data_IF_706837230046
#
_entry.id   IF_706837230046
#
_cell.length_a   1.000
_cell.length_b   1.000
_cell.length_c   1.000
_cell.angle_alpha   90.00
_cell.angle_beta   90.00
_cell.angle_gamma   90.00
#
_symmetry.space_group_name_H-M   'P 1'
#
loop_
_entity.id
_entity.type
_entity.pdbx_description
1 polymer ?
#
# COMPACT_ATOMS: atom_id res chain seq x y z
N UNK A 1 -3.97 -1.86 -6.61
CA UNK A 1 -2.92 -2.67 -7.00
C UNK A 1 -3.79 -4.50 -6.73
N UNK A 2 -4.29 -4.92 -5.12
CA UNK A 2 -4.92 -5.94 -5.30
C UNK A 2 -6.07 -6.55 -5.47
N UNK A 3 -6.97 -5.56 -5.82
CA UNK A 3 -7.91 -5.67 -6.79
C UNK A 3 -7.64 -5.60 -8.18
N UNK A 4 -6.79 -4.89 -9.00
CA UNK A 4 -6.19 -4.69 -10.13
C UNK A 4 -5.32 -6.73 -10.10
N UNK A 5 -4.64 -6.72 -9.24
CA UNK A 5 -4.51 -8.55 -9.40
C UNK A 5 -5.65 -9.42 -9.63
N UNK A 6 -6.72 -9.32 -8.47
CA UNK A 6 -8.19 -10.49 -8.50
C UNK A 6 -8.42 -10.11 -10.00
N UNK A 7 -8.74 -9.04 -10.54
CA UNK A 7 -9.11 -8.92 -12.44
C UNK A 7 -8.17 -9.84 -12.70
N UNK A 8 -6.81 -9.69 -12.66
CA UNK A 8 -6.25 -10.36 -13.73
C UNK A 8 -6.23 -11.62 -13.48
N UNK A 9 -6.40 -12.06 -12.36
CA UNK A 9 -6.57 -13.65 -11.94
C UNK A 9 -7.67 -14.31 -12.45
N UNK A 10 -8.92 -14.04 -12.42
CA UNK A 10 -10.22 -13.81 -12.55
C UNK A 10 -10.61 -14.14 -14.08
N UNK A 11 -10.34 -12.70 -15.09
CA UNK A 11 -10.88 -12.88 -15.92
C UNK A 11 -9.49 -12.83 -17.33
N UNK A 12 -10.57 -13.39 -18.43
CA UNK A 12 -9.90 -12.92 -19.67
C UNK A 12 -9.31 -11.96 -20.53
N UNK A 13 -8.40 -11.27 -20.49
CA UNK A 13 -7.90 -10.26 -21.46
C UNK A 13 -6.90 -10.45 -22.41
N UNK A 14 -7.60 -9.36 -23.82
CA UNK A 14 -6.69 -9.29 -24.78
C UNK A 14 -5.47 -8.16 -24.71
N UNK A 15 -5.65 -7.45 -23.92
CA UNK A 15 -4.94 -6.48 -23.75
C UNK A 15 -5.25 -5.67 -22.44
N UNK A 16 -3.75 -6.03 -21.62
CA UNK A 16 -3.85 -5.72 -20.04
C UNK A 16 -4.02 -4.20 -19.62
N UNK A 17 -3.61 -3.39 -20.46
CA UNK A 17 -3.78 -1.43 -20.25
C UNK A 17 -5.36 -1.33 -20.37
N UNK A 18 -5.45 -1.89 -21.38
CA UNK A 18 -7.26 -1.55 -22.01
C UNK A 18 -7.87 -1.79 -20.97
N UNK A 19 -8.29 -3.35 -21.16
CA UNK A 19 -8.64 -3.76 -19.46
C UNK A 19 -8.73 -3.08 -18.79
N UNK A 20 -7.72 -2.71 -18.00
CA UNK A 20 -7.50 -2.47 -16.53
C UNK A 20 -8.14 -0.78 -16.56
N UNK A 21 -7.81 0.00 -17.98
CA UNK A 21 -8.74 1.38 -17.87
C UNK A 21 -9.97 1.36 -17.95
N UNK A 22 -10.48 0.40 -18.82
CA UNK A 22 -11.78 0.52 -18.66
C UNK A 22 -12.72 -0.05 -17.12
N UNK A 23 -11.60 -0.85 -16.30
CA UNK A 23 -12.14 -1.04 -15.20
C UNK A 23 -12.01 -0.21 -13.89
N UNK A 24 -11.08 0.23 -14.28
CA UNK A 24 -11.15 1.40 -13.62
C UNK A 24 -11.18 3.00 -13.60
N UNK A 25 -11.74 3.00 -14.61
CA UNK A 25 -12.37 3.96 -14.94
C UNK A 25 -13.99 4.57 -14.30
N UNK A 26 -14.37 3.55 -13.90
CA UNK A 26 -15.50 4.06 -13.28
C UNK A 26 -15.76 2.55 -12.20
N UNK A 27 -14.74 3.03 -10.91
CA UNK A 27 -14.42 2.08 -10.08
C UNK A 27 -15.50 2.25 -8.88
N UNK A 28 -16.14 1.02 -8.53
CA UNK A 28 -16.86 1.22 -7.19
C UNK A 28 -16.11 0.87 -6.23
N UNK A 29 -16.08 1.97 -5.13
CA UNK A 29 -14.92 1.33 -4.07
C UNK A 29 -15.85 0.50 -2.95
N UNK A 30 -17.26 0.73 -2.64
CA UNK A 30 -18.17 0.20 -2.22
C UNK A 30 -17.88 -1.22 -2.12
N UNK A 31 -18.13 -1.49 -3.45
CA UNK A 31 -18.07 -3.19 -4.22
C UNK A 31 -16.90 -3.91 -3.80
N UNK A 32 -15.79 -3.09 -4.03
CA UNK A 32 -14.21 -3.57 -3.62
C UNK A 32 -13.77 -3.76 -2.02
N UNK A 33 -14.54 -2.69 -1.11
CA UNK A 33 -14.20 -3.09 -0.12
C UNK A 33 -14.54 -4.37 0.73
N UNK A 34 -15.92 -4.77 -0.10
CA UNK A 34 -16.51 -5.93 -0.02
C UNK A 34 -15.90 -7.44 0.41
N UNK A 35 -14.87 -7.21 -0.91
CA UNK A 35 -14.23 -8.41 -1.73
C UNK A 35 -12.76 -9.00 -0.58
N UNK A 36 -12.46 -10.00 -0.38
CA UNK A 36 -11.14 -10.74 -0.11
C UNK A 36 -10.45 -10.77 -1.09
N UNK A 37 -9.37 -9.71 -0.57
CA UNK A 37 -8.36 -9.12 -1.64
C UNK A 37 -7.09 -9.53 -0.79
N UNK A 38 -7.19 -10.21 0.49
CA UNK A 38 -5.84 -10.43 0.98
C UNK A 38 -5.45 -12.30 1.25
N UNK A 39 -5.94 -13.12 -0.12
CA UNK A 39 -5.19 -14.19 -0.16
C UNK A 39 -3.65 -14.04 -0.64
N UNK A 40 -3.10 -15.50 -0.51
CA UNK A 40 -1.67 -15.37 -1.40
C UNK A 40 -1.48 -15.11 -2.44
N UNK A 41 -2.58 -15.83 -3.33
CA UNK A 41 -2.85 -15.79 -4.90
C UNK A 41 -2.41 -14.32 -5.36
N UNK A 42 -3.27 -13.54 -4.48
CA UNK A 42 -3.76 -12.01 -4.78
C UNK A 42 -2.41 -11.36 -4.75
N UNK A 43 -1.31 -11.66 -3.48
CA UNK A 43 -0.05 -11.40 -2.98
C UNK A 43 0.84 -11.71 -3.81
N UNK A 44 0.60 -12.22 -4.63
CA UNK A 44 1.90 -12.97 -5.52
C UNK A 44 1.95 -12.08 -6.71
N UNK A 45 0.98 -12.04 -7.30
CA UNK A 45 0.55 -11.01 -8.59
C UNK A 45 0.80 -9.56 -8.14
N UNK A 46 0.31 -8.76 -6.88
CA UNK A 46 0.73 -7.39 -6.62
C UNK A 46 1.94 -7.22 -7.16
N UNK A 47 3.88 -7.92 -6.97
CA UNK A 47 4.54 -6.70 -6.99
C UNK A 47 5.22 -7.36 -8.38
N UNK A 48 4.92 -7.99 -9.12
CA UNK A 48 4.65 -8.00 -10.54
C UNK A 48 4.18 -6.89 -11.18
N UNK A 49 3.07 -7.09 -10.96
CA UNK A 49 1.63 -6.06 -11.63
C UNK A 49 2.30 -4.74 -11.48
N UNK A 50 2.97 -4.25 -10.43
CA UNK A 50 3.71 -2.84 -9.61
C UNK A 50 4.75 -2.78 -10.17
N UNK A 51 5.73 -3.06 -11.11
CA UNK A 51 6.57 -2.93 -11.90
C UNK A 51 6.09 -2.30 -12.83
N UNK A 52 4.78 -2.88 -13.79
CA UNK A 52 4.57 -1.84 -15.24
C UNK A 52 3.95 -0.86 -14.93
N UNK A 53 5.06 0.19 -15.88
CA UNK A 53 4.61 1.64 -15.56
C UNK A 53 2.97 1.90 -16.11
N UNK A 54 2.65 1.33 -16.79
CA UNK A 54 2.00 1.57 -17.76
C UNK A 54 0.24 1.75 -16.68
N UNK A 55 0.55 0.22 -15.65
CA UNK A 55 -0.08 0.00 -14.22
C UNK A 55 -0.12 1.07 -13.42
N UNK A 56 0.93 1.15 -13.36
CA UNK A 56 1.02 2.17 -12.29
C UNK A 56 0.51 3.59 -12.01
N UNK A 57 1.11 4.08 -13.43
CA UNK A 57 -0.23 5.46 -14.11
C UNK A 57 -1.80 5.37 -14.00
N UNK A 58 -2.39 4.04 -14.28
CA UNK A 58 -3.74 3.88 -14.69
C UNK A 58 -3.97 3.97 -12.56
N UNK A 59 -3.26 3.40 -11.46
CA UNK A 59 -3.87 3.22 -10.31
C UNK A 59 -3.26 4.56 -10.22
N UNK A 60 -2.37 5.80 -10.11
CA UNK A 60 -1.65 6.57 -9.47
C UNK A 60 -3.05 7.22 -10.32
N UNK A 61 -3.52 7.82 -11.27
CA UNK A 61 -4.87 8.50 -11.89
C UNK A 61 -6.42 8.14 -10.81
N UNK A 62 -6.57 6.70 -10.95
CA UNK A 62 -7.51 6.39 -10.02
C UNK A 62 -7.45 6.80 -8.41
N UNK A 63 -5.99 6.51 -7.78
CA UNK A 63 -5.91 7.17 -6.42
C UNK A 63 -6.12 8.50 -6.33
N UNK A 64 -5.59 9.47 -7.25
CA UNK A 64 -5.45 11.12 -7.21
C UNK A 64 -7.38 11.15 -7.07
N UNK A 65 -7.79 10.66 -8.35
CA UNK A 65 -9.45 10.92 -8.15
C UNK A 65 -10.33 10.71 -6.72
N UNK A 66 -9.76 9.75 -6.36
CA UNK A 66 -10.81 8.95 -5.00
C UNK A 66 -10.16 10.10 -4.07
N UNK A 67 -8.81 10.52 -3.96
CA UNK A 67 -8.53 11.55 -3.01
C UNK A 67 -9.29 12.94 -3.39
N UNK A 68 -9.18 13.53 -4.10
CA UNK A 68 -9.75 14.24 -4.95
C UNK A 68 -11.02 14.42 -4.43
N UNK A 69 -11.51 13.39 -4.73
CA UNK A 69 -13.56 13.61 -4.06
C UNK A 69 -13.86 13.60 -2.68
N UNK A 70 -12.27 13.24 -1.26
CA UNK A 70 -13.00 13.31 0.04
C UNK A 70 -12.30 14.40 0.42
N UNK A 71 -12.57 15.17 1.39
CA UNK A 71 -11.91 16.26 2.25
C UNK A 71 -11.41 15.72 3.12
N UNK A 72 -11.38 14.37 3.53
CA UNK A 72 -11.06 13.64 4.83
C UNK A 72 -10.69 11.87 4.58
N UNK A 73 -9.49 12.03 4.11
CA UNK A 73 -8.89 10.64 4.02
C UNK A 73 -7.68 10.42 4.71
N UNK A 74 -7.68 8.91 5.08
CA UNK A 74 -6.08 8.10 5.16
C UNK A 74 -6.23 7.48 3.76
N UNK A 75 -4.79 7.71 3.57
CA UNK A 75 -4.51 6.82 2.49
C UNK A 75 -2.82 6.15 2.70
N UNK A 76 -2.98 4.42 2.55
CA UNK A 76 -1.85 3.58 2.77
C UNK A 76 -1.42 4.05 1.98
N UNK A 77 0.12 3.36 1.83
CA UNK A 77 0.75 2.24 0.78
C UNK A 77 2.49 2.94 0.84
N UNK A 78 2.97 2.31 -0.37
CA UNK A 78 4.28 2.23 -0.32
C UNK A 78 5.27 3.38 -0.36
N UNK A 79 4.62 4.31 -1.53
CA UNK A 79 5.05 5.71 -2.03
C UNK A 79 3.76 7.03 -2.14
N UNK A 80 3.10 6.91 -1.25
CA UNK A 80 1.77 7.60 -1.19
C UNK A 80 2.17 9.09 -1.12
N UNK A 81 3.26 9.34 -0.39
CA UNK A 81 3.71 10.59 0.17
C UNK A 81 4.52 11.44 -0.83
N UNK A 82 5.36 10.23 -1.12
CA UNK A 82 6.66 10.12 -1.72
C UNK A 82 6.43 10.48 -3.25
N UNK A 83 5.09 9.71 -4.11
CA UNK A 83 4.48 10.28 -4.96
C UNK A 83 3.29 10.41 -5.76
N UNK A 84 2.42 10.00 -5.53
CA UNK A 84 0.84 9.64 -5.25
C UNK A 84 0.53 11.17 -4.90
N UNK A 85 0.80 11.83 -3.60
CA UNK A 85 0.49 12.77 -2.85
C UNK A 85 1.85 14.25 -2.83
N UNK A 86 2.61 13.66 -3.76
CA UNK A 86 3.75 14.55 -3.70
C UNK A 86 3.38 15.79 -3.98
N UNK A 87 3.03 16.54 -4.51
CA UNK A 87 2.36 17.67 -5.44
C UNK A 87 0.87 17.95 -5.44
N UNK A 88 -0.06 17.21 -6.02
CA UNK A 88 -1.43 17.94 -6.29
C UNK A 88 -1.98 16.53 -6.47
N UNK A 89 -3.11 15.88 -5.54
CA UNK A 89 -2.78 16.74 -4.17
C UNK A 89 -1.87 16.50 -3.42
N UNK A 90 -1.47 17.03 -2.16
CA UNK A 90 -0.62 17.17 -1.59
C UNK A 90 -1.04 16.59 -0.26
N UNK A 91 -0.31 15.63 0.55
CA UNK A 91 -0.65 15.18 2.09
C UNK A 91 -0.72 16.62 2.65
N UNK A 92 -1.65 16.43 3.91
CA UNK A 92 -1.72 17.05 5.16
C UNK A 92 -0.38 17.11 6.27
N UNK A 93 -0.77 15.47 6.28
CA UNK A 93 0.83 14.81 7.07
C UNK A 93 0.85 13.79 6.79
N UNK A 94 1.92 13.30 6.89
CA UNK A 94 2.98 12.08 5.90
C UNK A 94 3.54 11.04 7.47
N UNK A 95 3.18 10.05 7.43
CA UNK A 95 3.61 8.93 8.70
C UNK A 95 4.25 7.96 7.87
N UNK A 96 5.89 7.55 8.48
CA UNK A 96 6.53 6.79 7.67
C UNK A 96 6.46 5.53 8.84
N UNK A 97 6.02 4.28 8.76
CA UNK A 97 5.77 2.71 9.51
C UNK A 97 7.31 2.55 9.27
N UNK A 98 8.12 2.06 10.10
CA UNK A 98 9.03 1.19 10.52
C UNK A 98 9.23 -0.05 11.28
N UNK A 99 9.84 -1.07 10.99
CA UNK A 99 9.37 -2.06 11.97
C UNK A 99 10.66 -3.15 11.65
N UNK A 100 11.33 -3.69 12.45
CA UNK A 100 12.21 -4.31 12.21
C UNK A 100 11.82 -5.79 11.65
N UNK A 101 12.74 -6.55 10.96
CA UNK A 101 12.70 -7.19 9.97
C UNK A 101 11.71 -8.56 10.61
N UNK A 102 12.48 -9.01 12.36
CA UNK A 102 12.17 -9.90 13.05
C UNK A 102 10.77 -9.97 14.07
N UNK A 103 10.02 -8.65 14.20
CA UNK A 103 8.65 -8.43 14.57
C UNK A 103 7.84 -8.35 13.45
N UNK A 104 8.21 -7.93 12.16
CA UNK A 104 7.34 -7.82 11.50
C UNK A 104 6.93 -9.60 10.39
N UNK A 105 7.85 -10.26 10.64
CA UNK A 105 7.90 -11.59 10.33
C UNK A 105 7.14 -12.31 11.10
N UNK A 106 7.26 -12.16 12.56
CA UNK A 106 6.81 -13.08 13.64
C UNK A 106 5.35 -12.42 13.40
N UNK A 107 4.96 -11.26 13.41
CA UNK A 107 3.16 -10.79 12.76
C UNK A 107 2.53 -11.50 11.95
N UNK A 108 3.28 -11.68 11.10
CA UNK A 108 3.15 -12.07 9.82
C UNK A 108 2.99 -13.26 9.86
N UNK A 109 3.58 -14.00 10.65
CA UNK A 109 3.90 -15.63 10.67
C UNK A 109 2.35 -16.43 11.72
N UNK A 110 2.02 -15.26 12.41
CA UNK A 110 0.61 -15.26 13.25
C UNK A 110 -0.25 -14.90 12.25
N UNK A 111 -0.60 -13.80 11.20
CA UNK A 111 -1.72 -13.26 10.49
C UNK A 111 -1.77 -14.41 9.77
N UNK A 112 -1.05 -15.55 9.27
CA UNK A 112 -0.77 -16.34 8.26
C UNK A 112 -1.00 -17.80 9.09
N UNK A 113 -1.53 -17.42 9.77
CA UNK A 113 -1.85 -19.16 10.87
C UNK A 113 -0.97 -19.94 11.01
N UNK A 114 0.44 -19.31 10.93
CA UNK A 114 1.38 -20.54 11.14
C UNK A 114 2.04 -21.46 10.37
N UNK A 115 1.26 -21.01 8.79
CA UNK A 115 0.72 -22.49 7.70
C UNK A 115 2.38 -22.62 6.60
N UNK A 116 3.13 -21.78 7.09
CA UNK A 116 4.29 -21.07 6.80
C UNK A 116 5.98 -21.04 7.64
N UNK A 117 6.91 -22.11 7.07
CA UNK A 117 7.96 -21.39 8.01
C UNK A 117 8.07 -20.36 8.22
N UNK A 118 8.56 -19.79 9.28
CA UNK A 118 8.87 -17.98 9.88
C UNK A 118 9.86 -17.55 9.33
N UNK A 119 11.08 -18.48 8.45
CA UNK A 119 12.15 -18.26 7.50
C UNK A 119 11.86 -18.29 6.63
N UNK A 120 10.66 -18.75 5.78
CA UNK A 120 10.39 -18.28 4.53
C UNK A 120 9.08 -17.28 4.48
N UNK A 121 8.54 -16.60 5.55
CA UNK A 121 8.41 -15.64 5.69
C UNK A 121 9.15 -14.69 5.87
N UNK A 122 9.99 -14.72 6.85
CA UNK A 122 11.05 -13.69 6.58
C UNK A 122 11.73 -12.95 5.14
N UNK A 123 12.26 -14.26 4.36
CA UNK A 123 12.88 -14.37 3.66
C UNK A 123 11.55 -13.35 2.64
N UNK A 124 10.53 -13.85 2.30
CA UNK A 124 9.18 -13.06 1.57
C UNK A 124 9.54 -11.67 1.90
N UNK A 125 9.66 -11.29 3.09
CA UNK A 125 9.44 -9.72 3.56
C UNK A 125 10.51 -8.99 3.06
N UNK A 126 11.72 -9.79 3.25
CA UNK A 126 13.30 -8.82 2.99
C UNK A 126 13.20 -8.62 1.77
N UNK A 127 12.89 -9.64 0.62
CA UNK A 127 12.50 -9.94 -0.82
C UNK A 127 11.79 -8.69 -1.12
N UNK A 128 10.41 -8.26 -0.56
CA UNK A 128 9.85 -7.47 -1.12
C UNK A 128 10.10 -6.03 -0.77
N UNK A 129 10.67 -5.82 0.72
CA UNK A 129 10.91 -4.73 0.91
C UNK A 129 12.22 -4.06 -0.05
N UNK A 130 13.14 -4.86 -0.05
CA UNK A 130 14.32 -4.86 -1.07
C UNK A 130 13.89 -4.23 -2.55
N UNK A 131 12.73 -5.14 -3.22
CA UNK A 131 12.03 -4.75 -4.50
C UNK A 131 11.69 -3.42 -4.56
N UNK A 132 10.34 -3.02 -3.30
CA UNK A 132 10.25 -2.04 -2.97
C UNK A 132 10.84 -0.57 -3.34
N UNK A 133 11.93 -1.05 -2.48
CA UNK A 133 12.82 0.17 -2.37
C UNK A 133 14.09 0.34 -3.80
N UNK A 134 14.41 -0.51 -3.94
CA UNK A 134 15.13 -0.52 -5.56
C UNK A 134 14.15 -0.52 -7.27
N UNK A 135 12.92 -0.43 -6.90
CA UNK A 135 12.24 -0.44 -8.10
C UNK A 135 12.48 0.93 -8.77
N UNK A 136 12.79 1.04 -10.01
CA UNK A 136 12.96 2.09 -11.15
C UNK A 136 11.91 3.21 -10.98
N UNK A 137 10.49 2.81 -10.58
CA UNK A 137 8.89 3.31 -10.30
C UNK A 137 8.87 4.00 -9.21
N UNK A 138 8.57 4.92 -8.48
CA UNK A 138 8.14 5.03 -7.22
C UNK A 138 8.82 4.31 -6.13
N UNK A 139 9.92 4.52 -5.76
CA UNK A 139 10.55 3.68 -5.30
C UNK A 139 10.32 3.62 -3.65
N UNK A 140 9.97 3.00 -2.32
CA UNK A 140 10.03 3.21 -1.47
C UNK A 140 10.53 4.10 -0.81
N UNK A 141 9.94 5.76 -0.11
CA UNK A 141 11.22 6.33 0.11
C UNK A 141 10.70 6.80 1.56
N UNK A 142 11.29 7.16 2.56
CA UNK A 142 10.66 8.29 3.93
C UNK A 142 10.79 9.90 3.21
N UNK A 143 9.96 10.37 2.75
CA UNK A 143 9.78 12.07 2.59
C UNK A 143 10.75 12.48 3.84
N UNK A 144 10.76 14.23 3.53
CA UNK A 144 11.98 14.81 4.62
C UNK A 144 10.96 14.62 6.15
N UNK A 145 10.03 15.34 5.59
CA UNK A 145 8.71 15.93 6.54
C UNK A 145 7.85 14.55 6.91
N UNK A 146 8.08 13.47 6.92
CA UNK A 146 7.17 12.04 7.30
C UNK A 146 7.66 11.79 8.89
N UNK A 147 6.63 11.92 9.51
CA UNK A 147 6.99 11.42 11.05
C UNK A 147 6.87 9.95 11.38
N UNK A 148 8.14 9.57 11.86
CA UNK A 148 8.48 8.14 12.06
C UNK A 148 8.25 7.32 12.78
N UNK A 149 7.07 6.49 12.64
CA UNK A 149 6.27 5.52 13.69
C UNK A 149 7.36 4.61 13.80
N UNK A 150 7.98 4.10 14.66
CA UNK A 150 8.37 2.45 15.06
C UNK A 150 7.19 1.63 15.97
N UNK A 151 6.85 1.01 14.59
CA UNK A 151 6.08 -0.29 14.74
C UNK A 151 6.54 -0.89 15.74
N UNK A 152 8.08 -1.24 15.74
CA UNK A 152 8.32 -2.57 17.45
C UNK A 152 8.36 -2.10 18.64
N UNK A 153 8.42 -0.76 18.63
CA UNK A 153 9.04 -0.47 19.93
C UNK A 153 7.49 0.01 20.55
N UNK A 154 6.73 0.95 19.44
CA UNK A 154 5.30 1.09 19.96
C UNK A 154 4.28 -0.18 20.05
N UNK A 155 3.10 -0.33 21.25
CA UNK A 155 2.29 -0.87 20.98
C UNK A 155 1.25 0.25 19.97
N UNK A 156 -0.04 -0.61 20.04
CA UNK A 156 -1.24 -0.40 19.10
C UNK A 156 -1.35 1.06 19.89
N UNK A 157 -1.91 1.12 20.94
CA UNK A 157 -2.49 2.09 22.02
C UNK A 157 -1.30 2.97 21.64
N UNK A 158 -0.17 3.34 22.21
CA UNK A 158 0.91 4.23 21.62
C UNK A 158 0.77 4.80 20.58
N UNK A 159 0.87 3.94 19.70
CA UNK A 159 1.16 4.54 18.12
C UNK A 159 -0.06 5.13 17.73
N UNK A 160 -1.42 4.84 18.08
CA UNK A 160 -2.64 5.78 17.92
C UNK A 160 -2.39 6.63 18.14
N UNK A 161 -2.23 7.00 19.83
CA UNK A 161 -1.90 7.90 20.48
C UNK A 161 -0.84 9.08 19.69
N UNK A 162 -0.14 8.51 19.13
CA UNK A 162 1.00 9.85 18.84
C UNK A 162 0.77 10.03 17.74
N UNK A 163 -0.15 9.02 17.02
CA UNK A 163 -0.63 9.89 15.44
C UNK A 163 -1.90 10.76 15.82
N UNK A 164 -2.84 10.47 16.67
CA UNK A 164 -3.94 11.42 16.97
C UNK A 164 -3.49 13.02 17.78
N UNK A 165 -2.54 12.96 18.32
CA UNK A 165 -1.63 14.09 18.85
C UNK A 165 -1.24 15.03 17.78
N UNK A 166 -0.34 14.17 17.06
CA UNK A 166 0.07 15.39 15.70
C UNK A 166 -1.07 15.45 14.78
N UNK A 167 -2.01 14.81 14.31
CA UNK A 167 -2.81 15.26 13.96
C UNK A 167 -3.80 16.47 14.10
N UNK A 168 -4.27 16.26 16.10
CA UNK A 168 -5.16 17.33 16.35
C UNK A 168 -3.91 18.97 16.43
N UNK A 169 -2.64 18.60 16.69
CA UNK A 169 -1.67 19.69 16.50
C UNK A 169 -1.86 20.23 15.03
N UNK A 170 -2.46 20.21 14.90
CA UNK A 170 -2.21 20.21 12.67
C UNK A 170 -3.53 20.92 12.21
N UNK A 171 -4.82 20.23 13.34
CA UNK A 171 -6.19 20.74 13.16
C UNK A 171 -6.48 22.01 13.43
N UNK A 172 -6.30 21.87 14.96
CA UNK A 172 -6.22 23.08 15.53
C UNK A 172 -5.10 24.29 15.39
#
# INVERSE_FOLDING_TARGET
>A
YRYASKLIIEKKFKNLIIFLNKKFKNINYKNISKLNLHTQKIDEHVGPLAKIKNVRLIMKKTQKKLIKNNKRICVEGRDIASTILKKNPKYDIAFYFKCSLKKASYRRWVDLKKKIPLKEVSKSLRKRTLMDKKRKYSPLKKVKDAILIRTDILNKKMMIKKMSDVIEKKIN
#
